data_IF_163730958493
#
_entry.id   IF_163730958493
#
_cell.length_a   1.000
_cell.length_b   1.000
_cell.length_c   1.000
_cell.angle_alpha   90.00
_cell.angle_beta   90.00
_cell.angle_gamma   90.00
#
_symmetry.space_group_name_H-M   'P 1'
#
loop_
_entity.id
_entity.type
_entity.pdbx_description
1 polymer ?
#
# COMPACT_ATOMS: atom_id res chain seq x y z
N UNK A 1 14.56 72.12 -27.64
CA UNK A 1 14.57 70.67 -27.23
C UNK A 1 13.25 71.13 -25.94
N UNK A 2 12.67 70.31 -26.76
CA UNK A 2 11.52 70.12 -25.55
C UNK A 2 11.10 68.74 -25.03
N UNK A 3 11.20 68.93 -23.45
CA UNK A 3 10.97 67.41 -23.14
C UNK A 3 9.29 67.56 -23.11
N UNK A 4 9.11 65.84 -23.81
CA UNK A 4 7.61 65.52 -23.71
C UNK A 4 7.46 65.26 -22.01
N UNK A 5 6.10 65.39 -21.16
CA UNK A 5 5.70 65.34 -20.26
C UNK A 5 4.93 63.77 -20.51
N UNK A 6 5.45 63.16 -19.31
CA UNK A 6 5.26 61.36 -19.42
C UNK A 6 3.80 61.38 -18.58
N UNK A 7 2.93 61.63 -19.43
CA UNK A 7 1.52 61.08 -19.01
C UNK A 7 1.66 60.20 -17.83
N UNK A 8 1.17 60.22 -16.57
CA UNK A 8 0.96 59.04 -15.93
C UNK A 8 -0.81 58.89 -16.00
N UNK A 9 -0.84 57.68 -16.31
CA UNK A 9 -2.55 56.93 -16.58
C UNK A 9 -2.48 56.23 -14.95
N UNK A 10 -2.84 57.24 -13.96
CA UNK A 10 -3.28 56.25 -12.98
C UNK A 10 -4.59 55.67 -12.48
N UNK A 11 -5.52 55.53 -13.48
CA UNK A 11 -6.99 55.01 -13.70
C UNK A 11 -6.78 53.58 -13.52
N UNK A 12 -5.84 52.70 -13.73
CA UNK A 12 -6.54 51.42 -14.16
C UNK A 12 -6.04 50.02 -13.59
N UNK A 13 -4.99 50.54 -12.97
CA UNK A 13 -3.88 49.83 -11.94
C UNK A 13 -4.50 49.00 -10.56
N UNK A 14 -5.25 50.10 -10.10
CA UNK A 14 -6.03 49.78 -9.03
C UNK A 14 -7.13 48.36 -9.13
N UNK A 15 -8.10 48.99 -9.89
CA UNK A 15 -9.07 48.15 -10.26
C UNK A 15 -8.47 46.46 -11.56
N UNK A 16 -7.41 46.92 -12.30
CA UNK A 16 -7.28 45.26 -12.72
C UNK A 16 -6.56 44.14 -11.64
N UNK A 17 -5.77 45.37 -10.90
CA UNK A 17 -5.19 44.27 -9.42
C UNK A 17 -6.35 43.79 -9.00
N UNK A 18 -6.87 44.28 -8.59
CA UNK A 18 -8.25 43.43 -7.88
C UNK A 18 -9.29 42.27 -8.57
N UNK A 19 -9.24 43.42 -9.82
CA UNK A 19 -9.76 41.94 -10.73
C UNK A 19 -9.05 40.51 -10.78
N UNK A 20 -7.92 40.56 -10.85
CA UNK A 20 -6.64 39.34 -11.74
C UNK A 20 -6.67 38.73 -10.03
N UNK A 21 -6.40 39.33 -8.83
CA UNK A 21 -6.60 38.87 -7.42
C UNK A 21 -8.16 38.33 -7.08
N UNK A 22 -9.13 38.07 -7.51
CA UNK A 22 -10.34 38.10 -7.91
C UNK A 22 -10.07 36.54 -8.31
N UNK A 23 -10.11 36.56 -9.75
CA UNK A 23 -9.90 35.43 -10.97
C UNK A 23 -8.58 34.31 -10.00
N UNK A 24 -7.76 34.79 -9.76
CA UNK A 24 -6.75 33.88 -9.06
C UNK A 24 -7.59 33.02 -7.43
N UNK A 25 -8.08 34.04 -6.77
CA UNK A 25 -8.59 33.27 -5.48
C UNK A 25 -9.85 31.82 -6.09
N UNK A 26 -10.45 32.45 -7.24
CA UNK A 26 -11.42 31.65 -7.64
C UNK A 26 -10.91 30.07 -8.41
N UNK A 27 -9.74 30.26 -8.54
CA UNK A 27 -8.36 28.96 -8.76
C UNK A 27 -8.54 28.39 -8.22
N UNK A 28 -7.46 28.92 -7.21
CA UNK A 28 -7.58 28.39 -5.81
C UNK A 28 -8.57 26.92 -5.82
N UNK A 29 -9.92 27.96 -5.35
CA UNK A 29 -10.27 27.03 -4.69
C UNK A 29 -11.16 26.08 -5.74
N UNK A 30 -11.28 26.43 -6.91
CA UNK A 30 -11.81 25.23 -7.70
C UNK A 30 -10.43 24.02 -8.06
N UNK A 31 -9.50 24.22 -7.90
CA UNK A 31 -7.91 23.82 -8.23
C UNK A 31 -7.62 22.92 -7.00
N UNK A 32 -8.00 23.27 -5.74
CA UNK A 32 -7.60 22.36 -4.03
C UNK A 32 -7.73 21.38 -4.46
N UNK A 33 -9.52 20.96 -4.52
CA UNK A 33 -10.47 19.80 -4.82
C UNK A 33 -10.13 18.83 -5.56
N UNK A 34 -9.34 19.24 -6.71
CA UNK A 34 -8.74 18.29 -7.85
C UNK A 34 -7.60 17.64 -7.31
N UNK A 35 -6.62 18.18 -6.22
CA UNK A 35 -5.60 17.06 -5.49
C UNK A 35 -6.09 16.15 -4.64
N UNK A 36 -7.01 16.43 -3.81
CA UNK A 36 -7.33 16.00 -2.56
C UNK A 36 -8.00 14.02 -3.31
N UNK A 37 -8.96 14.57 -4.38
CA UNK A 37 -9.20 13.20 -5.05
C UNK A 37 -8.19 12.14 -5.98
N UNK A 38 -6.97 12.61 -5.80
CA UNK A 38 -5.83 11.67 -6.26
C UNK A 38 -5.27 11.20 -5.33
N UNK A 39 -5.36 11.35 -4.05
CA UNK A 39 -4.65 11.02 -3.18
C UNK A 39 -5.60 9.76 -2.47
N UNK A 40 -7.10 9.96 -2.21
CA UNK A 40 -7.95 8.90 -1.57
C UNK A 40 -8.12 7.53 -2.56
N UNK A 41 -7.48 7.37 -4.15
CA UNK A 41 -7.20 6.14 -4.74
C UNK A 41 -6.02 5.63 -4.16
N UNK A 42 -5.20 6.07 -3.62
CA UNK A 42 -3.56 5.34 -3.54
C UNK A 42 -3.56 4.79 -1.84
N UNK A 43 -4.34 4.42 -1.19
CA UNK A 43 -4.17 3.47 0.16
C UNK A 43 -4.75 2.51 -0.57
N UNK A 44 -6.44 2.10 -0.97
CA UNK A 44 -6.80 0.86 -1.07
C UNK A 44 -5.75 0.14 -2.15
N UNK A 45 -5.27 1.15 -3.31
CA UNK A 45 -3.76 -0.14 -4.40
C UNK A 45 -2.31 0.07 -3.13
N UNK A 46 -2.57 0.05 -2.55
CA UNK A 46 -1.08 0.22 -1.54
C UNK A 46 -1.34 -1.22 -0.75
N UNK A 47 -2.58 -1.14 -0.12
CA UNK A 47 -2.78 -2.42 0.88
C UNK A 47 -2.75 -3.40 0.29
N UNK A 48 -3.20 -3.72 -0.90
CA UNK A 48 -4.02 -4.76 -1.81
C UNK A 48 -2.36 -5.12 -2.52
N UNK A 49 -1.88 -4.21 -2.98
CA UNK A 49 -0.55 -4.67 -3.43
C UNK A 49 0.87 -4.53 -2.18
N UNK A 50 0.28 -4.46 -1.10
CA UNK A 50 1.49 -4.67 -0.02
C UNK A 50 1.40 -6.82 0.17
N UNK A 51 0.20 -7.16 0.18
CA UNK A 51 0.14 -8.85 0.78
C UNK A 51 0.43 -9.50 -0.76
N UNK A 52 0.71 -8.78 -2.00
CA UNK A 52 0.77 -9.12 -2.86
C UNK A 52 2.33 -9.64 -3.02
N UNK A 53 2.96 -8.46 -2.62
CA UNK A 53 4.36 -8.24 -2.57
C UNK A 53 5.07 -9.49 -1.25
N UNK A 54 4.32 -9.76 -0.25
CA UNK A 54 4.85 -10.28 0.37
C UNK A 54 4.83 -12.06 0.11
N UNK A 55 3.72 -12.65 -0.62
CA UNK A 55 3.47 -13.68 -1.29
C UNK A 55 4.60 -13.27 -2.29
N UNK A 56 4.84 -12.99 -3.19
CA UNK A 56 5.54 -13.01 -4.12
C UNK A 56 7.58 -13.25 -3.48
N UNK A 57 7.47 -12.30 -2.08
CA UNK A 57 8.62 -12.38 -1.21
C UNK A 57 8.87 -13.88 -0.88
N UNK A 58 7.72 -14.68 -0.05
CA UNK A 58 7.62 -16.52 0.31
C UNK A 58 8.09 -16.57 -1.02
N UNK A 59 7.47 -16.61 -2.08
CA UNK A 59 7.89 -17.67 -3.73
C UNK A 59 9.10 -17.45 -3.97
N UNK A 60 9.31 -15.97 -4.04
CA UNK A 60 10.84 -15.96 -4.33
C UNK A 60 11.77 -16.56 -3.14
N UNK A 61 11.50 -16.47 -2.06
CA UNK A 61 12.27 -17.16 -0.98
C UNK A 61 12.58 -18.73 -0.74
N UNK A 62 11.17 -19.38 -1.18
CA UNK A 62 11.21 -20.68 -1.26
C UNK A 62 12.42 -21.74 -2.77
N UNK A 63 12.09 -20.50 -3.55
CA UNK A 63 13.66 -20.71 -4.38
C UNK A 63 14.60 -20.54 -4.02
N UNK A 64 14.77 -19.38 -4.02
CA UNK A 64 16.27 -19.12 -3.62
C UNK A 64 17.03 -19.57 -2.68
N UNK A 65 16.50 -20.60 -1.63
CA UNK A 65 16.79 -21.69 -0.57
C UNK A 65 16.83 -22.78 -0.78
N UNK A 66 15.78 -22.96 -1.90
CA UNK A 66 15.84 -24.69 -2.38
C UNK A 66 14.67 -24.90 -1.21
N UNK A 67 13.69 -24.52 -0.19
CA UNK A 67 13.11 -25.40 0.73
C UNK A 67 11.69 -24.68 1.06
N UNK A 68 10.85 -25.69 1.24
CA UNK A 68 9.61 -25.18 1.56
C UNK A 68 9.38 -23.64 2.18
N UNK A 69 8.52 -23.01 1.76
CA UNK A 69 8.08 -22.03 2.75
C UNK A 69 6.52 -21.59 2.89
N UNK A 70 6.45 -21.74 4.03
CA UNK A 70 4.73 -22.08 4.23
C UNK A 70 4.21 -20.50 4.58
N UNK A 71 3.33 -19.84 4.07
CA UNK A 71 2.80 -18.53 4.31
C UNK A 71 1.30 -19.02 5.11
N UNK A 72 0.94 -18.50 6.48
CA UNK A 72 -0.27 -18.33 7.05
C UNK A 72 -1.23 -17.35 7.16
N UNK A 73 -1.98 -17.58 7.17
CA UNK A 73 -2.64 -16.18 7.89
C UNK A 73 -2.61 -15.72 9.13
N UNK A 74 -2.50 -14.66 9.77
CA UNK A 74 -2.30 -14.89 11.13
C UNK A 74 -3.39 -12.54 11.63
N UNK A 75 -4.27 -13.00 12.99
CA UNK A 75 -4.42 -11.18 12.93
C UNK A 75 -3.38 -10.82 13.75
N UNK A 76 -2.99 -11.78 14.69
CA UNK A 76 -2.21 -11.72 15.70
C UNK A 76 -0.20 -11.41 15.52
N UNK A 77 -0.07 -12.15 14.50
CA UNK A 77 1.02 -12.26 13.81
C UNK A 77 1.97 -12.66 14.87
N UNK A 78 1.64 -13.75 14.95
CA UNK A 78 2.36 -15.32 16.49
C UNK A 78 2.13 -16.29 16.11
N UNK A 79 0.80 -16.76 15.57
CA UNK A 79 -0.17 -17.93 15.17
C UNK A 79 -0.51 -18.04 14.08
N UNK A 80 -0.68 -19.34 13.53
CA UNK A 80 -1.61 -19.57 12.27
C UNK A 80 -2.70 -19.67 12.02
N UNK A 81 -3.76 -19.75 12.94
CA UNK A 81 -4.87 -19.73 13.50
C UNK A 81 -6.49 -19.28 12.66
N UNK A 82 -6.02 -18.23 11.94
CA UNK A 82 -7.01 -17.54 11.40
C UNK A 82 -6.90 -17.84 9.97
N UNK A 83 -7.42 -18.71 9.57
CA UNK A 83 -7.53 -19.35 8.11
C UNK A 83 -8.12 -18.14 7.53
N UNK A 84 -9.05 -17.68 7.84
CA UNK A 84 -10.39 -16.38 7.38
C UNK A 84 -9.77 -15.22 6.93
N UNK A 85 -8.91 -14.85 7.41
CA UNK A 85 -8.82 -12.86 7.72
C UNK A 85 -7.08 -12.98 7.06
N UNK A 86 -6.79 -13.14 5.82
CA UNK A 86 -5.55 -12.63 5.14
C UNK A 86 -5.58 -11.62 5.04
N UNK A 87 -6.60 -10.52 5.69
CA UNK A 87 -6.73 -9.23 5.22
C UNK A 87 -6.03 -8.14 6.12
N UNK A 88 -6.20 -9.26 7.56
CA UNK A 88 -5.01 -8.26 9.04
C UNK A 88 -3.54 -9.11 8.71
N UNK A 89 -3.32 -9.95 8.26
CA UNK A 89 -1.65 -9.95 8.19
C UNK A 89 -1.47 -11.37 7.96
N UNK A 90 -0.14 -11.37 7.26
CA UNK A 90 0.50 -13.04 7.67
C UNK A 90 1.90 -13.39 7.41
N UNK A 91 1.78 -14.63 8.04
CA UNK A 91 3.40 -15.09 8.55
C UNK A 91 3.81 -16.02 7.24
N UNK A 92 4.98 -15.34 6.97
CA UNK A 92 6.18 -16.35 6.29
C UNK A 92 7.01 -17.13 7.01
N UNK A 93 7.17 -18.33 7.07
CA UNK A 93 8.17 -18.99 7.96
C UNK A 93 8.46 -20.60 6.97
N UNK A 94 9.50 -20.90 7.92
CA UNK A 94 9.93 -22.64 6.90
C UNK A 94 10.15 -23.54 8.30
N UNK A 95 8.65 -24.54 7.53
CA UNK A 95 8.81 -25.43 8.31
C UNK A 95 10.14 -26.46 8.60
N UNK A 96 10.28 -26.38 9.94
CA UNK A 96 11.83 -27.24 10.75
C UNK A 96 11.16 -28.68 11.19
N UNK A 97 10.25 -28.55 11.49
CA UNK A 97 9.94 -29.93 12.53
C UNK A 97 8.39 -31.05 11.44
N UNK A 98 8.02 -30.06 10.18
CA UNK A 98 7.14 -30.92 9.69
C UNK A 98 5.73 -30.83 10.06
N UNK A 99 5.33 -29.90 10.82
CA UNK A 99 3.84 -29.56 11.45
C UNK A 99 3.30 -28.66 10.43
N UNK A 100 2.20 -29.36 9.37
CA UNK A 100 2.30 -28.62 8.19
C UNK A 100 1.31 -27.25 8.50
N UNK A 101 1.68 -26.11 8.22
CA UNK A 101 1.06 -25.07 8.78
C UNK A 101 0.45 -24.28 10.03
N UNK A 102 1.43 -25.03 10.63
CA UNK A 102 1.36 -24.58 12.28
C UNK A 102 3.10 -23.85 12.45
N UNK A 103 2.85 -22.24 12.69
CA UNK A 103 4.16 -22.01 13.09
C UNK A 103 4.76 -22.97 14.75
N UNK A 104 5.57 -23.29 14.63
CA UNK A 104 6.23 -24.58 15.47
C UNK A 104 7.42 -23.78 16.35
N UNK A 105 8.16 -23.87 17.17
CA UNK A 105 9.20 -23.14 18.03
C UNK A 105 10.29 -23.38 17.45
N UNK A 106 10.31 -24.20 16.32
CA UNK A 106 11.38 -25.14 15.66
C UNK A 106 11.58 -24.31 14.32
N UNK A 107 10.27 -23.51 14.26
CA UNK A 107 10.27 -23.20 12.39
C UNK A 107 11.38 -21.65 12.29
N UNK A 108 11.39 -21.15 11.24
CA UNK A 108 12.15 -20.19 11.03
C UNK A 108 11.28 -19.10 10.13
N UNK A 109 11.05 -17.93 11.21
CA UNK A 109 10.12 -16.99 10.64
C UNK A 109 10.94 -16.00 9.98
N UNK A 110 10.55 -16.11 8.55
CA UNK A 110 11.43 -15.47 7.40
C UNK A 110 10.33 -13.81 7.64
N UNK A 111 9.82 -13.70 7.35
CA UNK A 111 8.82 -12.55 7.69
C UNK A 111 7.38 -12.43 8.39
N UNK A 112 7.06 -11.56 9.11
CA UNK A 112 5.90 -11.34 9.90
C UNK A 112 4.74 -10.14 9.50
N UNK A 113 3.87 -10.04 8.23
CA UNK A 113 3.30 -8.49 7.96
C UNK A 113 1.83 -8.95 8.58
N UNK A 114 1.68 -7.18 9.15
CA UNK A 114 0.48 -6.96 9.53
C UNK A 114 0.09 -5.74 8.92
N UNK A 115 -1.56 -6.02 8.74
CA UNK A 115 -2.19 -5.02 8.16
C UNK A 115 -2.81 -4.05 8.68
N UNK A 116 -2.15 -2.29 8.34
CA UNK A 116 -3.00 -1.28 9.99
C UNK A 116 -4.08 -1.02 9.10
N UNK A 117 -4.56 -0.95 7.65
CA UNK A 117 -5.87 -0.32 7.56
C UNK A 117 -6.94 -1.68 7.36
N UNK A 118 -7.82 -0.78 8.01
CA UNK A 118 -9.55 -1.44 8.13
C UNK A 118 -9.93 -1.69 7.01
N UNK A 119 -9.48 -1.12 5.82
CA UNK A 119 -10.53 -1.41 4.48
C UNK A 119 -10.03 -2.30 3.26
N UNK A 120 -9.36 -3.11 3.59
CA UNK A 120 -8.95 -4.36 2.78
C UNK A 120 -9.22 -5.95 3.78
N UNK A 121 -10.78 -6.59 3.41
CA UNK A 121 -11.56 -7.77 4.05
C UNK A 121 -10.56 -8.97 2.76
N UNK A 122 -9.65 -9.23 2.94
CA UNK A 122 -9.48 -10.54 2.30
C UNK A 122 -9.53 -12.44 2.92
N UNK A 123 -10.76 -12.48 2.47
CA UNK A 123 -11.48 -14.04 2.96
C UNK A 123 -10.91 -14.77 1.92
N UNK A 124 -10.47 -16.26 2.83
CA UNK A 124 -10.30 -16.85 2.12
C UNK A 124 -10.63 -18.27 3.00
N UNK A 125 -11.04 -20.04 2.65
CA UNK A 125 -10.60 -21.07 3.16
C UNK A 125 -9.10 -22.12 3.20
N UNK A 126 -8.42 -21.09 2.69
CA UNK A 126 -7.20 -21.80 2.90
C UNK A 126 -6.69 -21.03 4.10
N UNK A 127 -5.82 -21.95 5.04
CA UNK A 127 -5.17 -21.85 5.86
C UNK A 127 -3.91 -21.32 5.98
N UNK A 128 -2.96 -22.10 4.95
CA UNK A 128 -2.01 -21.65 4.69
C UNK A 128 -1.66 -22.03 3.20
N UNK A 129 -0.67 -21.29 2.60
CA UNK A 129 0.05 -21.56 1.28
C UNK A 129 1.16 -22.04 0.94
N UNK A 130 1.99 -23.35 0.68
CA UNK A 130 3.22 -23.44 0.81
C UNK A 130 3.53 -23.14 -0.53
N UNK A 131 4.98 -22.92 -0.91
CA UNK A 131 5.41 -22.29 -1.92
C UNK A 131 6.43 -23.65 -1.51
N UNK A 132 6.71 -24.54 -2.93
CA UNK A 132 7.41 -25.89 -2.94
C UNK A 132 9.51 -24.82 -3.89
N UNK A 133 10.55 -25.68 -3.82
CA UNK A 133 11.87 -25.58 -3.64
C UNK A 133 11.52 -25.41 -5.42
N UNK A 134 10.92 -25.64 -6.33
CA UNK A 134 10.23 -25.72 -8.17
C UNK A 134 9.46 -24.56 -8.31
N UNK A 135 8.62 -24.05 -7.08
CA UNK A 135 8.37 -22.91 -7.32
C UNK A 135 6.46 -23.12 -7.46
N UNK A 136 6.33 -24.30 -7.60
CA UNK A 136 5.22 -24.89 -7.19
C UNK A 136 4.54 -24.44 -6.13
N UNK A 137 2.77 -24.49 -6.09
CA UNK A 137 2.35 -23.92 -5.03
C UNK A 137 1.40 -25.06 -4.52
N UNK A 138 1.04 -25.57 -3.32
CA UNK A 138 0.01 -26.47 -2.84
C UNK A 138 -0.51 -25.63 -1.62
N UNK A 139 -1.64 -25.47 -2.35
CA UNK A 139 -2.84 -25.35 -1.53
C UNK A 139 -3.72 -26.29 -0.30
N UNK A 140 -3.65 -25.76 1.15
CA UNK A 140 -4.39 -26.70 2.16
C UNK A 140 -5.43 -25.83 3.05
#
# INVERSE_FOLDING_TARGET
MSIGRISRCNGTGSTMLLMAAAVFLFLIVAGVPAFSQLNENETTAKEAGSITDHLQFAHQEAIRRGLPVTVCASGNGETCNDAENWGEGCIVFIEVDGAQGDLGSSDIVLSRFRNSGDHLGLQSNLAYIQYQADGSIVLY
#
